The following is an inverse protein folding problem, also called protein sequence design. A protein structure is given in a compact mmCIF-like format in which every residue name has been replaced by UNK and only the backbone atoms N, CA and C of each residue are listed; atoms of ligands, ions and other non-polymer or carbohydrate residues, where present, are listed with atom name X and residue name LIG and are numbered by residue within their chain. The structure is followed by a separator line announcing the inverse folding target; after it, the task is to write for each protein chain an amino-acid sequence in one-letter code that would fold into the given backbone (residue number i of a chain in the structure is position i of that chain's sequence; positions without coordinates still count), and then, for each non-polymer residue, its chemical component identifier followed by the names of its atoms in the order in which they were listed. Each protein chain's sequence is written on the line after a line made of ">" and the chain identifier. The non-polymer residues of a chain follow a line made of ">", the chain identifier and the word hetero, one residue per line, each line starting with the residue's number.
data_IF_798263266570
#
_entry.id   IF_798263266570
#
_cell.length_a   1.000
_cell.length_b   1.000
_cell.length_c   1.000
_cell.angle_alpha   90.00
_cell.angle_beta   90.00
_cell.angle_gamma   90.00
#
_symmetry.space_group_name_H-M   'P 1'
#
loop_
_entity.id
_entity.type
_entity.pdbx_description
1 polymer ?
#
# COMPACT_ATOMS: atom_id res chain seq x y z
N UNK A 1 3.82 -7.95 30.66
CA UNK A 1 3.07 -6.63 29.87
C UNK A 1 4.24 -6.38 29.29
N UNK A 2 4.06 -5.88 28.27
CA UNK A 2 5.14 -5.10 27.39
C UNK A 2 5.49 -3.60 27.64
N UNK A 3 6.97 -3.47 28.55
CA UNK A 3 6.95 -2.10 28.65
C UNK A 3 7.73 -1.17 27.45
N UNK A 4 8.22 -0.55 27.68
CA UNK A 4 8.94 0.54 26.34
C UNK A 4 10.49 0.37 26.89
N UNK A 5 10.69 0.01 27.72
CA UNK A 5 12.33 -0.25 28.15
C UNK A 5 13.00 -1.57 27.43
N UNK A 6 11.87 -2.71 27.90
CA UNK A 6 12.45 -3.88 27.27
C UNK A 6 12.38 -3.57 25.38
N UNK A 7 10.93 -2.78 24.98
CA UNK A 7 11.38 -2.66 23.62
C UNK A 7 12.35 -1.91 22.61
N UNK A 8 13.01 -0.76 23.86
CA UNK A 8 14.22 -0.27 23.46
C UNK A 8 15.47 -1.11 23.33
N UNK A 9 15.39 -2.05 24.33
CA UNK A 9 16.35 -2.72 24.43
C UNK A 9 16.69 -3.88 22.90
N UNK A 10 15.07 -4.58 23.04
CA UNK A 10 15.01 -5.19 22.07
C UNK A 10 15.06 -4.56 20.32
N UNK A 11 15.20 -3.11 20.29
CA UNK A 11 15.40 -2.79 19.25
C UNK A 11 16.89 -2.88 18.92
N UNK A 12 17.32 -2.27 20.40
CA UNK A 12 19.35 -1.92 20.23
C UNK A 12 19.49 -3.00 19.34
N UNK A 13 19.56 -4.33 20.41
CA UNK A 13 20.38 -5.61 19.80
C UNK A 13 19.62 -5.32 18.48
N UNK A 14 18.41 -5.77 17.86
CA UNK A 14 17.97 -6.26 16.57
C UNK A 14 18.85 -5.11 15.03
N UNK A 15 19.14 -3.97 15.96
CA UNK A 15 19.75 -3.23 14.94
C UNK A 15 21.37 -2.86 15.03
N UNK A 16 22.22 -3.62 15.71
CA UNK A 16 23.29 -3.63 16.25
C UNK A 16 23.78 -5.46 15.27
N UNK A 17 22.71 -6.34 15.59
CA UNK A 17 23.08 -7.96 15.52
C UNK A 17 23.80 -8.52 16.72
N UNK A 18 24.19 -7.59 18.07
CA UNK A 18 24.83 -8.12 18.99
C UNK A 18 24.49 -7.75 20.29
N UNK A 19 24.87 -8.45 21.05
CA UNK A 19 24.16 -7.99 22.43
C UNK A 19 25.25 -7.20 23.19
N UNK A 20 26.39 -7.57 22.69
CA UNK A 20 27.76 -6.64 23.52
C UNK A 20 27.92 -5.25 22.89
N UNK A 21 27.66 -5.22 21.64
CA UNK A 21 27.66 -3.82 20.80
C UNK A 21 26.02 -2.91 21.31
N UNK A 22 25.02 -3.59 21.93
CA UNK A 22 24.26 -3.13 21.98
C UNK A 22 24.31 -2.62 23.55
N UNK A 23 25.03 -3.65 24.40
CA UNK A 23 24.98 -3.34 26.32
C UNK A 23 25.91 -2.38 26.21
N UNK A 24 27.14 -1.80 25.04
CA UNK A 24 28.32 -0.61 25.43
C UNK A 24 27.39 0.32 25.33
N UNK A 25 26.55 0.57 23.62
CA UNK A 25 25.49 1.59 23.77
C UNK A 25 24.58 2.30 24.66
N UNK A 26 23.92 0.87 25.16
CA UNK A 26 22.82 1.38 26.30
C UNK A 26 23.87 1.45 27.69
N UNK A 27 25.10 1.64 27.70
CA UNK A 27 25.89 1.77 29.15
C UNK A 27 25.04 0.45 30.15
N UNK A 28 24.89 -0.59 29.62
CA UNK A 28 24.44 -2.40 30.13
C UNK A 28 25.40 -3.11 30.01
N UNK A 29 25.75 -3.82 31.11
CA UNK A 29 26.22 -5.04 31.03
C UNK A 29 25.17 -6.42 29.73
N UNK A 30 26.42 -6.62 28.66
CA UNK A 30 25.80 -7.93 27.86
C UNK A 30 24.70 -8.97 28.79
N UNK A 31 25.42 -9.09 29.54
CA UNK A 31 24.53 -10.55 30.25
C UNK A 31 22.83 -9.70 30.81
N UNK A 32 22.85 -8.25 31.43
CA UNK A 32 21.83 -7.76 32.15
C UNK A 32 20.56 -7.82 30.31
N UNK A 33 21.36 -6.98 29.35
CA UNK A 33 20.72 -6.75 28.48
C UNK A 33 20.01 -8.97 27.94
N UNK A 34 20.85 -9.37 27.46
CA UNK A 34 20.72 -10.69 27.53
C UNK A 34 19.11 -11.32 27.74
N UNK A 35 19.41 -10.99 29.21
CA UNK A 35 18.62 -11.89 30.37
C UNK A 35 17.41 -11.29 30.09
N UNK A 36 17.14 -9.41 29.80
CA UNK A 36 15.89 -8.54 30.32
C UNK A 36 15.50 -8.87 28.19
N UNK A 37 15.87 -9.03 27.61
CA UNK A 37 15.61 -9.79 26.20
C UNK A 37 15.14 -11.49 26.31
N UNK A 38 15.61 -12.24 27.04
CA UNK A 38 15.37 -13.19 27.49
C UNK A 38 13.82 -13.37 28.19
N UNK A 39 13.54 -12.41 28.90
CA UNK A 39 12.36 -12.12 29.90
C UNK A 39 10.95 -11.76 28.90
N UNK A 40 11.34 -10.77 27.92
CA UNK A 40 10.67 -10.17 26.86
C UNK A 40 9.90 -11.63 25.94
N UNK A 41 10.63 -12.05 25.41
CA UNK A 41 10.51 -13.49 25.05
C UNK A 41 10.19 -14.53 25.42
N UNK A 42 9.90 -14.36 26.29
CA UNK A 42 9.13 -15.58 27.55
C UNK A 42 7.80 -14.77 27.92
N UNK A 43 7.79 -13.34 28.06
CA UNK A 43 6.66 -12.73 28.16
C UNK A 43 5.55 -13.07 27.49
N UNK A 44 6.16 -13.12 26.09
CA UNK A 44 5.42 -13.30 24.74
C UNK A 44 5.52 -14.36 24.24
N UNK A 45 5.53 -15.45 24.77
CA UNK A 45 5.59 -16.53 24.56
C UNK A 45 6.38 -17.37 23.32
N UNK A 46 7.12 -16.38 22.43
CA UNK A 46 8.11 -16.73 21.58
C UNK A 46 9.54 -16.20 21.72
N UNK A 47 10.54 -16.76 20.74
CA UNK A 47 11.73 -16.16 20.39
C UNK A 47 11.40 -15.18 19.68
N UNK A 48 12.60 -14.08 19.46
CA UNK A 48 12.41 -12.46 19.15
C UNK A 48 13.77 -12.71 18.56
N UNK A 49 14.81 -13.49 18.68
CA UNK A 49 15.94 -13.94 18.10
C UNK A 49 16.73 -15.01 18.13
N UNK A 50 17.58 -15.45 16.51
CA UNK A 50 17.97 -16.54 16.65
C UNK A 50 19.69 -16.19 16.67
N UNK A 51 19.91 -16.59 17.83
CA UNK A 51 21.52 -16.97 17.68
C UNK A 51 22.43 -17.19 17.20
N UNK A 52 23.68 -17.30 17.11
CA UNK A 52 24.39 -17.97 16.07
C UNK A 52 25.93 -17.49 16.37
N UNK A 53 26.89 -18.33 15.91
CA UNK A 53 28.47 -17.66 16.11
C UNK A 53 28.46 -16.32 14.87
N UNK A 54 27.49 -16.38 14.20
CA UNK A 54 27.98 -15.06 13.52
C UNK A 54 26.98 -13.73 14.00
N UNK A 55 26.41 -13.89 14.86
CA UNK A 55 25.88 -12.83 16.04
C UNK A 55 24.38 -13.23 15.49
N UNK A 56 23.50 -12.12 16.37
CA UNK A 56 22.12 -12.44 16.91
C UNK A 56 21.35 -11.77 15.87
N UNK A 57 20.29 -12.55 14.84
CA UNK A 57 18.95 -11.86 13.73
C UNK A 57 17.75 -12.47 13.98
N UNK A 58 16.60 -11.11 13.56
CA UNK A 58 15.48 -11.31 14.32
C UNK A 58 15.12 -12.75 13.75
N UNK A 59 14.30 -13.03 14.76
CA UNK A 59 13.14 -14.02 13.59
C UNK A 59 11.79 -13.79 13.55
N UNK A 60 11.08 -14.33 12.83
CA UNK A 60 9.82 -13.96 12.00
C UNK A 60 8.92 -13.19 12.99
N UNK A 61 8.88 -13.61 14.31
CA UNK A 61 8.20 -12.61 15.12
C UNK A 61 9.20 -11.61 15.75
N UNK A 62 10.32 -12.23 16.14
CA UNK A 62 11.19 -10.18 16.15
C UNK A 62 10.74 -9.52 15.07
N UNK A 63 10.74 -9.43 13.74
CA UNK A 63 10.44 -8.97 12.56
C UNK A 63 9.73 -8.06 12.82
N UNK A 64 7.95 -8.94 13.04
CA UNK A 64 6.92 -8.25 13.49
C UNK A 64 7.41 -7.15 14.25
N UNK A 65 7.55 -7.75 15.74
CA UNK A 65 8.03 -7.20 16.94
C UNK A 65 8.90 -5.97 16.51
N UNK A 66 9.89 -5.59 15.80
CA UNK A 66 11.18 -4.29 15.25
C UNK A 66 10.25 -3.75 14.68
N UNK A 67 9.23 -3.75 13.80
CA UNK A 67 8.45 -2.91 12.94
C UNK A 67 7.75 -1.79 13.76
N UNK A 68 6.56 -2.91 15.23
CA UNK A 68 6.12 -1.96 16.29
C UNK A 68 6.97 -1.42 17.34
N UNK A 69 8.23 -1.72 17.74
CA UNK A 69 9.07 -1.29 18.27
C UNK A 69 9.59 0.13 17.97
N UNK A 70 10.23 0.26 16.50
CA UNK A 70 10.19 1.45 15.91
C UNK A 70 9.25 2.63 15.77
N UNK A 71 8.00 2.34 15.79
CA UNK A 71 7.00 2.93 16.00
C UNK A 71 6.62 3.42 17.19
N UNK A 72 6.57 2.75 18.11
CA UNK A 72 6.63 3.03 19.59
C UNK A 72 8.13 4.04 20.15
N UNK A 73 8.92 3.75 19.42
CA UNK A 73 10.50 4.78 19.27
C UNK A 73 10.09 5.91 18.91
N UNK A 74 9.98 6.30 17.44
CA UNK A 74 9.41 7.23 16.76
C UNK A 74 8.01 8.30 18.12
N UNK A 75 7.00 8.04 18.45
CA UNK A 75 6.38 8.41 19.00
C UNK A 75 6.53 8.72 20.57
N UNK A 76 7.33 7.87 21.30
CA UNK A 76 8.41 8.46 22.10
C UNK A 76 9.20 9.76 21.87
N UNK A 77 9.93 9.47 20.48
CA UNK A 77 11.03 10.70 20.54
C UNK A 77 9.66 12.11 20.10
N UNK A 78 8.97 11.99 19.28
CA UNK A 78 7.98 12.79 18.79
C UNK A 78 7.38 13.54 20.40
N UNK A 79 6.78 12.86 21.08
CA UNK A 79 6.14 13.45 22.40
C UNK A 79 7.38 14.46 22.75
N UNK A 80 8.42 13.88 23.40
CA UNK A 80 9.71 14.84 23.87
C UNK A 80 10.14 15.99 22.91
N UNK A 81 10.05 15.95 21.70
CA UNK A 81 10.23 17.27 20.51
C UNK A 81 8.75 17.96 21.00
N UNK A 82 7.60 17.87 21.20
CA UNK A 82 6.25 18.56 20.94
C UNK A 82 6.12 19.46 22.84
N UNK A 83 6.68 18.81 23.67
CA UNK A 83 7.07 19.15 24.75
C UNK A 83 8.05 20.40 24.79
N UNK A 84 9.22 20.11 24.20
CA UNK A 84 10.14 21.25 24.01
C UNK A 84 9.94 22.47 23.68
N UNK A 85 8.79 22.66 22.53
CA UNK A 85 8.30 23.65 21.79
C UNK A 85 9.00 24.28 20.94
N UNK A 86 10.27 23.01 19.91
CA UNK A 86 10.86 22.64 18.90
C UNK A 86 9.74 22.74 18.19
N UNK A 87 9.80 23.85 16.84
CA UNK A 87 8.61 23.66 15.73
C UNK A 87 8.42 22.29 14.99
N UNK A 88 7.31 22.24 15.14
CA UNK A 88 6.52 21.00 14.69
C UNK A 88 6.60 20.44 13.22
N UNK A 89 8.03 20.32 13.12
CA UNK A 89 8.38 19.77 11.47
C UNK A 89 7.59 17.92 11.85
N UNK A 90 6.37 18.12 11.16
CA UNK A 90 5.92 16.50 10.97
C UNK A 90 6.42 15.94 9.99
N UNK A 91 7.29 14.44 11.22
CA UNK A 91 8.29 13.51 10.84
C UNK A 91 7.98 12.05 11.49
N UNK A 92 8.93 11.30 10.27
CA UNK A 92 8.60 9.91 10.87
C UNK A 92 8.01 8.78 9.93
N UNK A 93 8.03 8.17 10.10
CA UNK A 93 7.59 7.03 8.83
C UNK A 93 5.90 6.74 8.97
N UNK A 94 5.30 6.92 7.67
CA UNK A 94 3.87 6.45 7.30
C UNK A 94 4.08 5.46 6.25
N UNK A 95 3.25 4.46 6.76
CA UNK A 95 2.46 3.29 5.98
C UNK A 95 1.46 3.35 5.39
N UNK A 96 1.46 3.62 4.01
CA UNK A 96 0.13 3.94 2.77
C UNK A 96 -0.07 2.18 2.59
N UNK A 97 -0.88 1.82 2.34
CA UNK A 97 -1.23 0.39 1.97
C UNK A 97 -2.79 0.92 0.79
N UNK A 98 -2.13 0.13 -0.56
CA UNK A 98 -3.32 0.81 -1.52
C UNK A 98 -3.22 -0.28 -2.56
N UNK A 99 -4.58 0.10 -3.07
CA UNK A 99 -5.03 -1.14 -4.51
C UNK A 99 -3.39 -0.85 -5.03
N UNK A 100 -3.15 -1.79 -6.03
CA UNK A 100 -2.19 -1.64 -6.96
C UNK A 100 -1.90 -0.51 -7.81
N UNK A 101 -3.27 -0.27 -8.87
CA UNK A 101 -2.99 0.61 -9.57
C UNK A 101 -3.18 2.22 -8.98
N UNK A 102 -4.06 2.50 -7.77
CA UNK A 102 -4.02 3.78 -7.11
C UNK A 102 -2.39 4.15 -6.43
N UNK A 103 -1.74 2.84 -5.87
CA UNK A 103 -0.47 2.96 -5.44
C UNK A 103 0.76 3.70 -6.33
N UNK A 104 0.20 2.76 -7.54
CA UNK A 104 1.87 2.95 -8.68
C UNK A 104 1.20 4.15 -9.56
N UNK A 105 0.19 4.41 -10.12
CA UNK A 105 0.02 5.32 -11.24
C UNK A 105 -0.42 6.18 -10.53
N UNK A 106 -1.06 6.44 -9.03
CA UNK A 106 -1.64 7.69 -9.26
C UNK A 106 -0.59 8.44 -8.09
N UNK A 107 -0.16 7.13 -6.65
CA UNK A 107 0.38 8.13 -5.51
C UNK A 107 2.35 8.08 -6.08
N UNK A 108 2.94 7.12 -6.38
CA UNK A 108 4.32 7.16 -7.19
C UNK A 108 4.67 8.28 -7.66
N UNK A 109 3.71 8.51 -8.44
CA UNK A 109 4.06 9.89 -9.65
C UNK A 109 4.43 11.17 -8.75
N UNK A 110 3.60 11.11 -7.12
CA UNK A 110 3.41 12.47 -6.79
C UNK A 110 4.23 12.38 -5.11
N UNK A 111 4.36 11.54 -5.21
CA UNK A 111 5.40 11.42 -3.62
C UNK A 111 6.75 12.35 -3.54
N UNK A 112 7.15 13.34 -4.61
CA UNK A 112 7.91 13.94 -4.95
C UNK A 112 7.20 15.48 -4.28
N UNK A 113 5.97 15.86 -4.44
CA UNK A 113 5.39 16.63 -3.58
C UNK A 113 5.24 16.30 -2.11
N UNK A 114 4.61 15.08 -1.58
CA UNK A 114 4.48 15.04 0.09
C UNK A 114 6.09 15.63 0.23
N UNK A 115 7.09 15.06 -0.40
CA UNK A 115 8.22 15.51 0.21
C UNK A 115 8.69 16.33 -0.03
N UNK A 116 8.17 17.68 -0.74
CA UNK A 116 8.37 18.86 -0.91
C UNK A 116 7.53 19.81 0.24
N UNK A 117 6.12 19.07 0.39
CA UNK A 117 5.73 19.77 1.60
C UNK A 117 6.26 19.52 2.96
N UNK A 118 6.74 18.38 3.32
CA UNK A 118 7.17 17.11 4.59
C UNK A 118 8.12 17.02 4.20
N UNK A 119 9.45 17.00 4.50
CA UNK A 119 10.43 16.41 3.74
C UNK A 119 11.39 15.39 5.29
N UNK A 120 10.21 15.59 6.38
CA UNK A 120 11.18 14.61 7.19
C UNK A 120 9.66 13.00 7.02
N UNK A 121 8.91 13.37 6.29
CA UNK A 121 8.11 11.95 6.61
C UNK A 121 8.87 11.44 5.19
N UNK A 122 9.29 9.74 6.08
CA UNK A 122 9.36 8.56 5.09
C UNK A 122 8.08 8.15 4.72
N UNK A 123 7.70 8.18 4.13
CA UNK A 123 6.42 7.35 3.32
C UNK A 123 6.33 6.03 2.59
N UNK A 124 6.39 4.81 3.68
CA UNK A 124 6.27 3.35 2.94
C UNK A 124 4.72 3.16 2.37
N UNK A 125 5.10 3.42 1.27
CA UNK A 125 4.38 2.71 -0.04
C UNK A 125 3.78 1.23 -0.43
N UNK A 126 2.58 0.55 0.13
CA UNK A 126 2.46 -0.65 -0.02
C UNK A 126 1.16 -0.89 -0.79
N UNK A 127 1.52 -1.20 -2.40
CA UNK A 127 0.66 -1.51 -3.23
C UNK A 127 0.33 -2.86 -3.20
N UNK A 128 -0.97 -3.51 -3.49
CA UNK A 128 -1.12 -4.48 -2.94
C UNK A 128 -2.46 -4.74 -3.87
N UNK A 129 -2.40 -6.21 -4.50
CA UNK A 129 -3.74 -6.76 -4.73
C UNK A 129 -5.00 -7.35 -3.87
N UNK A 130 -4.33 -7.66 -2.56
CA UNK A 130 -5.42 -7.93 -1.58
C UNK A 130 -5.68 -6.88 -0.56
N UNK A 131 -6.54 -6.99 0.18
CA UNK A 131 -7.17 -6.00 1.17
C UNK A 131 -6.33 -6.10 2.60
N UNK A 132 -5.73 -5.57 2.51
CA UNK A 132 -4.54 -5.29 3.67
C UNK A 132 -5.27 -5.17 5.33
N UNK A 133 -5.32 -5.92 6.10
CA UNK A 133 -5.53 -5.79 7.68
C UNK A 133 -5.73 -4.83 8.76
N UNK A 134 -5.95 -3.92 8.32
CA UNK A 134 -5.90 -2.36 9.60
C UNK A 134 -6.17 -2.93 10.84
N UNK A 135 -7.04 -3.56 10.80
CA UNK A 135 -7.13 -4.10 12.21
C UNK A 135 -5.63 -4.57 13.04
N UNK A 136 -4.92 -5.17 12.04
CA UNK A 136 -3.55 -5.58 12.91
C UNK A 136 -2.68 -5.06 12.40
N UNK A 137 -2.77 -3.68 12.19
CA UNK A 137 -2.02 -2.45 11.68
C UNK A 137 -0.69 -2.69 11.10
N UNK A 138 -1.05 -3.43 10.28
CA UNK A 138 -0.22 -3.76 8.91
C UNK A 138 -0.06 -2.45 8.15
N UNK A 139 -0.74 -1.75 7.98
CA UNK A 139 -0.55 -0.13 7.69
C UNK A 139 -1.40 1.22 8.63
N UNK A 140 -1.00 2.27 8.44
CA UNK A 140 -1.30 3.31 9.23
C UNK A 140 -2.43 3.99 8.65
N UNK A 141 -2.02 4.18 6.79
CA UNK A 141 -3.37 4.84 6.13
C UNK A 141 -3.71 3.02 5.17
N UNK A 142 -4.78 2.92 4.71
CA UNK A 142 -5.39 2.53 3.75
C UNK A 142 -6.02 2.94 2.77
N UNK A 143 -6.07 3.07 1.21
CA UNK A 143 -7.04 3.00 0.14
C UNK A 143 -7.54 1.60 -0.08
N UNK A 144 -8.74 1.47 0.09
CA UNK A 144 -9.57 0.40 0.18
C UNK A 144 -10.75 0.33 -1.26
N UNK A 145 -11.27 -0.81 -1.88
CA UNK A 145 -12.05 -0.39 -2.68
C UNK A 145 -13.92 -1.00 -1.98
N UNK A 146 -13.46 -1.23 -0.58
CA UNK A 146 -14.77 -1.49 0.12
C UNK A 146 -14.66 -0.76 1.36
N UNK A 147 -15.79 -0.07 1.88
CA UNK A 147 -15.86 0.49 3.46
C UNK A 147 -16.01 -0.74 4.40
N UNK A 148 -15.30 -0.23 5.15
CA UNK A 148 -14.61 -1.40 6.27
C UNK A 148 -16.43 -1.38 6.89
N UNK A 149 -16.97 -2.55 7.52
CA UNK A 149 -18.26 -2.43 8.34
C UNK A 149 -18.17 -2.78 9.72
N UNK A 150 -16.83 -2.86 10.11
CA UNK A 150 -16.29 -3.32 11.70
C UNK A 150 -15.02 -2.41 12.14
N UNK A 151 -14.64 -2.60 13.27
CA UNK A 151 -13.52 -1.66 13.83
C UNK A 151 -12.79 -0.67 14.46
N UNK A 152 -12.37 -0.10 15.18
CA UNK A 152 -12.01 0.85 15.28
C UNK A 152 -11.59 1.96 14.27
N UNK A 153 -12.33 1.84 13.35
CA UNK A 153 -11.45 2.48 11.75
C UNK A 153 -12.41 3.60 11.70
N UNK A 154 -11.71 4.60 10.93
CA UNK A 154 -12.66 5.77 10.44
C UNK A 154 -12.50 5.53 9.00
N UNK A 155 -13.70 5.36 7.95
CA UNK A 155 -13.33 5.44 6.99
C UNK A 155 -14.35 6.89 5.94
N UNK A 156 -13.84 7.10 4.80
CA UNK A 156 -13.75 8.01 4.31
C UNK A 156 -14.27 7.94 2.58
N UNK A 157 -14.91 8.66 2.05
CA UNK A 157 -15.11 8.04 0.54
C UNK A 157 -14.09 9.32 0.36
N UNK A 158 -12.82 8.50 -1.04
CA UNK A 158 -11.64 9.45 -1.27
C UNK A 158 -12.34 10.36 -2.75
N UNK A 159 -12.63 9.10 -4.08
CA UNK A 159 -12.92 9.95 -5.00
C UNK A 159 -13.31 8.74 -5.64
N UNK A 160 -14.26 8.91 -7.20
CA UNK A 160 -14.51 8.07 -7.40
C UNK A 160 -13.82 7.85 -8.83
N UNK A 161 -13.36 6.28 -9.23
CA UNK A 161 -13.18 6.32 -10.07
C UNK A 161 -13.66 5.14 -11.52
N UNK A 162 -12.95 5.24 -12.96
CA UNK A 162 -13.82 4.60 -14.13
C UNK A 162 -12.44 3.44 -14.38
N UNK A 163 -13.21 2.12 -14.98
CA UNK A 163 -12.61 1.11 -14.90
C UNK A 163 -13.25 1.07 -16.68
N UNK A 164 -12.53 1.58 -17.86
CA UNK A 164 -13.00 1.23 -19.21
C UNK A 164 -12.21 0.09 -20.42
N UNK A 165 -12.35 -0.29 -21.39
CA UNK A 165 -11.85 -1.08 -22.35
C UNK A 165 -10.76 -0.01 -22.94
N UNK A 166 -9.64 -0.77 -22.70
CA UNK A 166 -8.29 -0.09 -24.04
C UNK A 166 -7.89 -1.47 -24.66
N UNK A 167 -7.73 -0.33 -26.24
CA UNK A 167 -6.36 -1.14 -26.89
C UNK A 167 -4.99 -0.13 -27.20
N UNK A 168 -4.50 -0.82 -27.82
CA UNK A 168 -3.19 0.25 -28.53
C UNK A 168 -3.98 0.43 -30.03
N UNK A 169 -3.22 1.66 -30.05
CA UNK A 169 -3.02 2.22 -31.63
C UNK A 169 -2.68 1.47 -32.46
N UNK A 170 -1.56 0.69 -32.21
CA UNK A 170 -1.24 -0.47 -33.06
C UNK A 170 -1.79 -2.02 -33.64
N UNK A 171 -3.24 -2.11 -32.46
CA UNK A 171 -3.70 -3.24 -32.38
C UNK A 171 -4.77 -3.12 -33.28
N UNK A 172 -5.38 -1.76 -32.96
CA UNK A 172 -6.74 -0.67 -33.43
C UNK A 172 -6.27 -1.05 -35.14
N UNK A 173 -4.73 -0.19 -35.20
CA UNK A 173 -4.49 -0.42 -36.68
C UNK A 173 -4.29 -1.94 -37.44
N UNK A 174 -4.67 -3.29 -36.76
CA UNK A 174 -4.42 -4.14 -37.56
C UNK A 174 -5.78 -4.76 -37.51
N UNK A 175 -6.73 -4.70 -36.29
CA UNK A 175 -8.06 -5.22 -36.41
C UNK A 175 -9.00 -4.32 -36.90
N UNK A 176 -9.33 -2.77 -37.25
CA UNK A 176 -9.60 -2.12 -37.59
C UNK A 176 -10.59 -1.52 -36.42
N UNK A 177 -11.45 -0.43 -36.16
CA UNK A 177 -12.29 -0.23 -35.29
C UNK A 177 -13.12 -0.78 -34.68
N UNK A 178 -13.47 -1.35 -33.44
CA UNK A 178 -14.51 -1.48 -32.74
C UNK A 178 -15.50 -1.29 -32.48
N UNK A 179 -16.58 -1.20 -32.71
CA UNK A 179 -17.83 -0.25 -32.53
C UNK A 179 -18.83 -0.81 -31.89
N UNK A 180 -19.30 -2.24 -31.86
CA UNK A 180 -19.86 -3.77 -31.10
C UNK A 180 -19.59 -4.46 -30.09
N UNK A 181 -19.64 -4.96 -28.78
CA UNK A 181 -19.57 -6.12 -28.13
C UNK A 181 -19.17 -7.33 -29.53
N UNK A 182 -19.92 -8.03 -30.18
CA UNK A 182 -20.36 -8.73 -31.00
C UNK A 182 -18.54 -8.45 -31.87
N UNK A 183 -18.41 -7.59 -32.18
CA UNK A 183 -16.75 -7.50 -33.26
C UNK A 183 -15.90 -7.98 -31.58
N UNK A 184 -15.99 -7.05 -30.66
CA UNK A 184 -15.00 -7.50 -29.76
C UNK A 184 -14.63 -8.96 -29.21
N UNK A 185 -15.81 -9.77 -29.29
CA UNK A 185 -15.96 -10.93 -28.83
C UNK A 185 -14.62 -12.30 -29.35
N UNK A 186 -14.70 -11.86 -31.10
CA UNK A 186 -13.74 -12.16 -31.92
C UNK A 186 -12.43 -11.90 -31.54
N UNK A 187 -12.21 -11.16 -30.65
CA UNK A 187 -10.79 -10.34 -30.47
C UNK A 187 -10.39 -10.85 -29.41
N UNK A 188 -8.84 -11.00 -29.39
CA UNK A 188 -7.78 -11.54 -28.01
C UNK A 188 -8.23 -10.39 -26.67
N UNK A 189 -8.20 -11.03 -25.53
CA UNK A 189 -8.56 -10.32 -24.90
C UNK A 189 -7.40 -10.67 -23.19
N UNK A 190 -7.12 -10.08 -22.29
CA UNK A 190 -6.60 -9.26 -21.16
C UNK A 190 -7.52 -9.16 -20.30
N UNK A 191 -7.22 -10.44 -19.44
CA UNK A 191 -8.84 -10.76 -18.55
C UNK A 191 -7.76 -10.66 -16.87
N UNK A 192 -8.71 -10.70 -15.76
CA UNK A 192 -8.05 -11.19 -14.69
C UNK A 192 -8.22 -12.49 -14.18
N UNK A 193 -8.18 -12.90 -12.96
CA UNK A 193 -7.64 -14.26 -12.21
C UNK A 193 -8.99 -14.49 -12.02
N UNK A 194 -10.10 -14.90 -12.36
CA UNK A 194 -11.32 -14.30 -11.93
C UNK A 194 -11.59 -14.83 -10.57
N UNK A 195 -10.94 -15.94 -9.73
CA UNK A 195 -10.76 -16.32 -8.44
C UNK A 195 -10.51 -14.83 -7.48
N UNK A 196 -9.68 -14.35 -8.62
CA UNK A 196 -8.90 -12.55 -7.40
C UNK A 196 -9.95 -11.20 -7.74
N UNK A 197 -10.52 -11.50 -8.47
CA UNK A 197 -11.92 -10.22 -8.36
C UNK A 197 -12.52 -10.25 -7.75
N UNK A 198 -11.96 -8.68 -6.93
CA UNK A 198 -12.80 -8.51 -5.58
C UNK A 198 -14.19 -8.09 -6.06
N UNK A 199 -14.19 -7.10 -7.00
CA UNK A 199 -15.82 -6.63 -7.23
C UNK A 199 -16.25 -7.44 -8.39
N UNK A 200 -18.07 -7.82 -7.66
CA UNK A 200 -18.56 -8.59 -8.37
C UNK A 200 -18.93 -7.86 -9.95
N UNK A 201 -19.32 -6.70 -9.78
CA UNK A 201 -19.87 -5.81 -11.23
C UNK A 201 -18.21 -6.17 -12.24
N UNK A 202 -17.34 -6.12 -12.04
CA UNK A 202 -16.15 -6.19 -13.04
C UNK A 202 -15.88 -7.49 -13.22
N UNK A 203 -16.37 -8.76 -12.22
CA UNK A 203 -16.18 -9.76 -12.95
C UNK A 203 -17.28 -10.48 -13.44
N UNK A 204 -18.66 -9.82 -13.60
CA UNK A 204 -19.32 -10.07 -14.35
C UNK A 204 -19.38 -9.20 -15.70
N UNK A 205 -18.60 -8.08 -15.77
CA UNK A 205 -17.99 -7.69 -17.01
C UNK A 205 -17.60 -7.64 -17.67
N UNK A 206 -15.85 -8.28 -16.96
CA UNK A 206 -14.89 -9.54 -17.71
C UNK A 206 -15.44 -10.20 -18.02
N UNK A 207 -16.46 -11.16 -17.44
CA UNK A 207 -16.91 -12.63 -17.98
C UNK A 207 -17.69 -12.35 -19.46
N UNK A 208 -18.10 -10.79 -20.06
CA UNK A 208 -19.20 -10.93 -20.82
C UNK A 208 -18.09 -10.59 -22.11
N UNK A 209 -17.41 -9.95 -21.37
CA UNK A 209 -16.78 -9.37 -22.48
C UNK A 209 -15.28 -10.56 -22.92
N UNK A 210 -15.14 -11.55 -22.28
CA UNK A 210 -13.53 -12.07 -22.50
C UNK A 210 -13.67 -13.26 -23.02
N UNK A 211 -14.27 -13.48 -23.96
CA UNK A 211 -14.54 -15.01 -25.07
C UNK A 211 -13.30 -15.48 -25.55
N UNK A 212 -12.50 -14.82 -26.06
CA UNK A 212 -10.83 -15.52 -26.51
C UNK A 212 -10.04 -15.06 -25.78
N UNK A 213 -9.57 -14.93 -24.22
CA UNK A 213 -8.58 -14.63 -23.22
C UNK A 213 -7.09 -15.43 -24.17
N UNK A 214 -6.21 -14.18 -23.67
CA UNK A 214 -5.30 -14.97 -24.49
C UNK A 214 -3.83 -14.78 -23.36
N UNK A 215 -4.36 -13.57 -22.36
CA UNK A 215 -3.40 -13.44 -21.07
C UNK A 215 -4.53 -13.30 -19.51
N UNK A 216 -4.04 -13.75 -18.50
CA UNK A 216 -4.74 -13.24 -17.48
C UNK A 216 -3.63 -12.97 -16.23
N UNK A 217 -4.14 -11.74 -15.53
CA UNK A 217 -3.24 -11.69 -14.16
C UNK A 217 -4.13 -11.44 -13.23
N UNK A 218 -3.43 -11.17 -11.97
CA UNK A 218 -4.23 -10.35 -11.03
C UNK A 218 -3.12 -9.21 -10.66
N UNK A 219 -2.27 -8.77 -10.97
CA UNK A 219 -1.53 -7.66 -11.33
C UNK A 219 -2.57 -6.65 -12.63
N UNK A 220 -2.69 -5.58 -12.05
CA UNK A 220 -3.02 -4.15 -13.27
C UNK A 220 -2.11 -3.66 -13.96
N UNK A 221 -0.79 -3.91 -13.14
CA UNK A 221 0.36 -3.28 -14.02
C UNK A 221 0.76 -4.07 -14.97
N UNK A 222 0.74 -5.67 -15.02
CA UNK A 222 0.81 -6.60 -15.74
C UNK A 222 0.07 -6.76 -16.80
N UNK A 223 -1.60 -6.97 -16.72
CA UNK A 223 -2.55 -6.02 -17.38
C UNK A 223 -2.44 -5.16 -18.49
N UNK A 224 -1.85 -3.58 -17.93
CA UNK A 224 -1.53 -2.86 -18.59
C UNK A 224 -0.59 -2.22 -19.71
N UNK A 225 0.87 -3.33 -19.04
CA UNK A 225 1.55 -3.45 -20.46
C UNK A 225 1.33 -4.52 -21.17
N UNK A 226 0.73 -5.69 -21.05
CA UNK A 226 0.07 -6.79 -21.85
C UNK A 226 -1.14 -5.68 -23.30
N UNK A 227 -1.38 -4.52 -22.67
CA UNK A 227 -2.50 -3.76 -23.84
C UNK A 227 -1.12 -3.17 -24.66
N UNK A 228 -0.46 -2.10 -23.68
CA UNK A 228 0.15 -1.39 -24.56
C UNK A 228 0.87 -2.25 -25.70
N UNK A 229 1.36 -3.40 -25.32
CA UNK A 229 2.26 -4.04 -26.49
C UNK A 229 1.58 -4.98 -27.17
N UNK A 230 -0.14 -4.26 -27.69
CA UNK A 230 -0.66 -4.59 -28.51
C UNK A 230 -1.56 -6.56 -28.47
N UNK A 231 -1.64 -6.95 -27.41
CA UNK A 231 -1.36 -8.75 -27.55
C UNK A 231 -3.03 -8.53 -27.26
N UNK A 232 -3.71 -7.35 -27.21
CA UNK A 232 -5.11 -7.35 -26.97
C UNK A 232 -6.04 -6.49 -26.29
N UNK A 233 -7.44 -6.62 -26.43
CA UNK A 233 -8.03 -5.31 -25.44
C UNK A 233 -8.04 -6.01 -23.73
N UNK A 234 -8.01 -5.02 -23.08
CA UNK A 234 -8.18 -4.89 -21.56
C UNK A 234 -9.00 -3.95 -21.00
N UNK A 235 -9.79 -4.62 -19.71
CA UNK A 235 -10.17 -3.79 -18.51
C UNK A 235 -8.90 -2.63 -18.03
N UNK A 236 -8.73 -1.59 -18.28
CA UNK A 236 -8.28 -0.27 -17.61
C UNK A 236 -8.95 0.00 -16.68
N UNK A 237 -7.86 0.93 -15.51
CA UNK A 237 -8.63 1.90 -14.76
C UNK A 237 -8.19 3.49 -15.54
N UNK A 238 -8.88 4.07 -15.68
CA UNK A 238 -9.07 5.10 -16.30
C UNK A 238 -8.16 6.18 -16.12
N UNK A 239 -7.62 6.50 -14.92
CA UNK A 239 -7.08 7.36 -14.27
C UNK A 239 -5.47 7.18 -14.76
N UNK A 240 -5.26 5.20 -14.46
CA UNK A 240 -4.18 4.77 -14.68
C UNK A 240 -3.44 5.13 -16.28
N UNK A 241 -4.27 5.40 -17.33
CA UNK A 241 -4.17 5.53 -18.77
C UNK A 241 -3.58 7.28 -18.71
N UNK A 242 -2.23 7.59 -20.03
CA UNK A 242 -2.15 8.63 -20.19
C UNK A 242 -1.60 8.59 -21.58
N UNK A 243 -1.24 9.90 -22.07
CA UNK A 243 -1.20 9.86 -23.03
C UNK A 243 0.37 9.37 -24.22
N UNK A 244 1.04 9.27 -23.67
CA UNK A 244 2.46 8.60 -23.90
C UNK A 244 2.03 6.62 -24.02
N UNK A 245 0.99 6.38 -23.95
CA UNK A 245 0.65 4.89 -23.80
C UNK A 245 0.27 4.81 -25.14
N UNK A 246 0.10 5.37 -25.68
CA UNK A 246 -0.97 5.18 -26.98
C UNK A 246 -1.79 4.11 -27.10
N UNK A 247 -2.77 4.44 -25.99
CA UNK A 247 -3.95 3.32 -25.65
C UNK A 247 -5.33 4.38 -26.09
N UNK A 248 -6.08 3.98 -26.69
CA UNK A 248 -7.46 4.24 -27.21
C UNK A 248 -8.43 3.50 -26.15
N UNK A 249 -9.46 4.41 -25.99
CA UNK A 249 -10.27 3.92 -24.93
C UNK A 249 -11.51 3.28 -26.06
N UNK A 250 -12.31 2.10 -25.78
CA UNK A 250 -12.89 1.21 -26.44
C UNK A 250 -14.44 1.36 -26.34
N UNK A 251 -15.46 1.54 -26.95
CA UNK A 251 -16.58 1.50 -27.15
C UNK A 251 -16.75 2.12 -25.33
N UNK A 252 -16.95 3.29 -24.97
CA UNK A 252 -16.80 4.00 -23.91
C UNK A 252 -18.09 3.97 -23.16
N UNK A 253 -19.35 4.46 -24.01
CA UNK A 253 -20.81 4.24 -23.61
C UNK A 253 -21.10 3.02 -23.31
N UNK A 254 -20.96 2.27 -23.48
CA UNK A 254 -20.88 0.30 -23.02
C UNK A 254 -20.30 0.10 -22.27
N UNK A 255 -18.89 0.09 -22.09
CA UNK A 255 -17.97 -0.54 -21.43
C UNK A 255 -17.48 0.31 -19.72
N UNK A 256 -17.91 0.13 -19.69
CA UNK A 256 -17.84 1.21 -17.86
C UNK A 256 -18.18 0.44 -16.96
N UNK A 257 -16.79 0.94 -15.65
CA UNK A 257 -17.54 0.14 -14.15
C UNK A 257 -17.32 1.87 -13.66
N UNK A 258 -18.10 1.91 -12.41
CA UNK A 258 -18.11 3.11 -11.97
C UNK A 258 -17.74 2.57 -10.38
N UNK A 259 -17.09 2.91 -9.69
CA UNK A 259 -16.47 2.62 -8.34
C UNK A 259 -16.10 3.79 -7.13
N UNK A 260 -15.60 3.36 -5.75
CA UNK A 260 -15.13 4.56 -5.24
C UNK A 260 -13.88 4.05 -4.70
N UNK A 261 -13.07 4.38 -4.21
CA UNK A 261 -11.99 4.56 -3.36
C UNK A 261 -12.44 5.36 -1.86
N UNK A 262 -12.25 4.45 -1.02
CA UNK A 262 -12.40 5.15 0.40
C UNK A 262 -11.11 4.47 1.18
N UNK A 263 -10.24 6.22 2.08
CA UNK A 263 -9.56 6.37 3.15
C UNK A 263 -9.85 5.56 4.21
N UNK A 264 -9.35 4.86 4.93
CA UNK A 264 -9.61 4.41 6.28
C UNK A 264 -8.13 4.63 6.76
N UNK A 265 -8.60 4.84 8.29
CA UNK A 265 -7.62 5.24 9.77
C UNK A 265 -8.22 4.65 10.54
N UNK A 266 -7.21 3.90 11.44
CA UNK A 266 -7.55 3.44 12.55
C UNK A 266 -7.84 5.03 13.40
N UNK A 267 -9.05 4.96 14.46
CA UNK A 267 -9.40 5.87 15.17
C UNK A 267 -8.13 6.52 16.08
N UNK A 268 -7.44 5.56 16.66
CA UNK A 268 -6.00 6.22 17.49
C UNK A 268 -4.89 7.03 16.57
N UNK A 269 -5.03 6.33 15.15
CA UNK A 269 -4.19 7.05 14.35
C UNK A 269 -4.22 8.18 13.57
N UNK A 270 -5.87 9.03 13.73
CA UNK A 270 -5.82 9.80 13.10
C UNK A 270 -5.88 11.00 13.37
N UNK A 271 -5.36 11.28 14.65
CA UNK A 271 -4.92 12.51 15.61
C UNK A 271 -3.06 12.42 15.38
N UNK A 272 -2.84 11.31 14.96
CA UNK A 272 -1.25 11.60 14.62
C UNK A 272 -0.57 12.53 13.80
N UNK A 273 0.03 13.59 14.16
CA UNK A 273 0.70 14.78 13.05
C UNK A 273 0.81 14.36 11.54
N UNK A 274 2.08 13.07 11.45
CA UNK A 274 2.37 12.69 10.51
C UNK A 274 1.31 11.42 9.69
N UNK A 275 0.29 11.32 10.22
CA UNK A 275 -0.43 10.03 9.69
C UNK A 275 -1.69 11.04 8.73
N UNK A 276 -2.01 12.32 9.68
CA UNK A 276 -2.95 13.43 9.17
C UNK A 276 -2.48 14.05 7.84
N UNK A 277 -1.21 14.90 8.05
CA UNK A 277 -0.75 15.30 6.70
C UNK A 277 -0.48 14.11 5.69
N UNK A 278 -0.46 12.84 5.60
CA UNK A 278 0.20 12.14 4.42
C UNK A 278 -1.32 11.77 3.97
N UNK A 279 -2.95 11.48 4.97
CA UNK A 279 -4.14 11.49 4.71
C UNK A 279 -4.47 12.69 4.02
N UNK A 280 -4.26 13.73 4.67
CA UNK A 280 -4.76 15.60 3.64
C UNK A 280 -3.94 15.31 2.32
N UNK A 281 -2.96 15.01 2.31
CA UNK A 281 -2.53 15.30 1.25
C UNK A 281 -2.71 14.24 -0.17
N UNK A 282 -2.98 12.79 0.26
CA UNK A 282 -3.66 12.23 -0.24
C UNK A 282 -5.33 12.33 -0.95
N UNK A 283 -6.02 13.06 0.40
CA UNK A 283 -7.35 13.38 0.06
C UNK A 283 -7.38 14.91 -1.24
N UNK A 284 -6.23 15.60 -1.05
CA UNK A 284 -6.25 16.67 -1.62
C UNK A 284 -5.66 16.81 -3.27
N UNK A 285 -4.59 15.63 -3.43
CA UNK A 285 -4.19 15.39 -4.71
C UNK A 285 -5.36 14.18 -5.73
N UNK A 286 -6.27 13.21 -4.44
CA UNK A 286 -7.13 12.45 -5.59
C UNK A 286 -8.69 13.98 -6.05
N UNK A 287 -8.60 14.87 -4.54
CA UNK A 287 -10.11 15.58 -5.32
C UNK A 287 -9.28 16.90 -6.69
N UNK A 288 -8.06 17.24 -6.64
CA UNK A 288 -7.29 18.06 -7.70
C UNK A 288 -7.66 17.30 -9.01
N UNK A 289 -7.26 15.80 -9.14
CA UNK A 289 -7.65 15.46 -9.98
C UNK A 289 -8.90 14.41 -10.14
N UNK A 290 -9.81 15.00 -9.69
CA UNK A 290 -11.20 13.85 -9.77
C UNK A 290 -11.50 13.88 -11.50
N UNK A 291 -11.32 14.73 -11.81
CA UNK A 291 -11.58 14.31 -13.79
C UNK A 291 -11.45 13.44 -14.25
N UNK A 292 -9.88 12.94 -13.73
CA UNK A 292 -9.16 11.95 -14.45
C UNK A 292 -9.27 10.59 -13.90
N UNK A 293 -10.00 10.15 -12.23
CA UNK A 293 -10.68 9.23 -12.27
C UNK A 293 -12.22 8.92 -13.21
#
# INVERSE_FOLDING_TARGET
>A
MLNWDDLRLFLSVARSGSFVASGQRLGLNHTTLARRVTALEHSLGTRLFDRSPRGVQPTKAGMELLHHAERVEEEVLSAGRSVEGQDEQVSGVVRLSTTEAFGTSFIAPRVHLLNAQHPAIELELVPESRAVNLSKREADIAISLHRPDHGRLQAARLVDYRIGLFASEDLLARTGPIETLAELRSQPFISYIEEMIDLPELRNLDQSLSRRCVFRSSSVTAQMEAVISGLGFGLLHCFAVNPRMRLVRVLPEVVEVVRSYWMIVHTDLARVPRIRAVADFVAQQARAQAARF
#
